data_IF_580896583786
#
_entry.id   IF_580896583786
#
_cell.length_a   1.000
_cell.length_b   1.000
_cell.length_c   1.000
_cell.angle_alpha   90.00
_cell.angle_beta   90.00
_cell.angle_gamma   90.00
#
_symmetry.space_group_name_H-M   'P 1'
#
loop_
_entity.id
_entity.type
_entity.pdbx_description
1 polymer ?
#
# COMPACT_ATOMS: atom_id res chain seq x y z
N UNK A 1 -12.27 -30.14 -72.61
CA UNK A 1 -11.83 -28.75 -73.85
C UNK A 1 -11.41 -28.24 -73.08
N UNK A 2 -10.20 -27.62 -73.57
CA UNK A 2 -9.64 -26.67 -72.69
C UNK A 2 -9.49 -26.44 -71.24
N UNK A 3 -9.01 -26.20 -70.39
CA UNK A 3 -6.73 -26.06 -70.37
C UNK A 3 -6.25 -25.01 -70.00
N UNK A 4 -5.76 -24.69 -68.59
CA UNK A 4 -4.73 -24.00 -68.49
C UNK A 4 -5.36 -22.27 -68.19
N UNK A 5 -4.82 -21.31 -67.17
CA UNK A 5 -3.49 -21.39 -66.51
C UNK A 5 -3.30 -20.71 -64.93
N UNK A 6 -2.69 -21.09 -64.78
CA UNK A 6 -1.89 -20.11 -63.14
C UNK A 6 -1.28 -19.41 -63.42
N UNK A 7 -1.40 -17.73 -62.56
CA UNK A 7 -0.26 -17.39 -62.27
C UNK A 7 -0.26 -16.65 -60.84
N UNK A 8 1.06 -16.91 -60.31
CA UNK A 8 1.49 -16.52 -59.19
C UNK A 8 2.22 -15.43 -59.37
N UNK A 9 1.98 -13.83 -58.92
CA UNK A 9 2.68 -12.91 -58.35
C UNK A 9 2.74 -12.49 -57.07
N UNK A 10 4.13 -12.28 -56.21
CA UNK A 10 4.63 -11.35 -55.06
C UNK A 10 4.23 -10.82 -55.18
N UNK A 11 4.35 -10.17 -53.72
CA UNK A 11 4.80 -9.04 -52.52
C UNK A 11 4.40 -7.37 -53.66
N UNK A 12 3.50 -6.70 -52.50
CA UNK A 12 3.51 -5.27 -52.75
C UNK A 12 2.63 -4.47 -51.75
N UNK A 13 3.07 -3.62 -50.98
CA UNK A 13 2.75 -3.06 -49.81
C UNK A 13 1.33 -2.40 -49.32
N UNK A 14 0.33 -2.39 -48.62
CA UNK A 14 -0.18 -1.18 -48.12
C UNK A 14 -1.11 -1.45 -46.99
N UNK A 15 -0.99 -0.90 -46.18
CA UNK A 15 -1.90 -0.82 -45.09
C UNK A 15 -2.71 -1.02 -43.79
N UNK A 16 -2.76 -1.78 -42.44
CA UNK A 16 -2.76 -1.10 -41.21
C UNK A 16 -4.27 -1.78 -41.22
N UNK A 17 -3.81 -3.44 -40.20
CA UNK A 17 -5.00 -3.35 -38.87
C UNK A 17 -3.87 -3.94 -37.52
N UNK A 18 -4.07 -3.42 -36.97
CA UNK A 18 -3.00 -3.51 -35.91
C UNK A 18 -3.56 -4.53 -35.02
N UNK A 19 -2.29 -6.11 -34.49
CA UNK A 19 -1.41 -5.93 -33.37
C UNK A 19 -2.59 -5.76 -32.04
N UNK A 20 -2.07 -6.86 -31.16
CA UNK A 20 -2.48 -7.37 -29.73
C UNK A 20 -3.44 -8.05 -29.70
N UNK A 21 -2.95 -9.27 -29.52
CA UNK A 21 -4.17 -10.79 -29.22
C UNK A 21 -2.71 -11.79 -28.31
N UNK A 22 -1.63 -11.06 -27.29
CA UNK A 22 -1.06 -11.88 -26.43
C UNK A 22 -1.52 -11.32 -25.07
N UNK A 23 -1.31 -9.82 -25.11
CA UNK A 23 -1.70 -8.85 -24.47
C UNK A 23 -3.37 -9.18 -23.34
N UNK A 24 -4.27 -9.80 -23.98
CA UNK A 24 -5.58 -10.05 -23.47
C UNK A 24 -5.55 -11.48 -22.52
N UNK A 25 -4.67 -12.12 -22.17
CA UNK A 25 -4.26 -13.40 -21.43
C UNK A 25 -3.90 -13.05 -20.31
N UNK A 26 -3.14 -11.90 -20.09
CA UNK A 26 -2.71 -11.20 -18.19
C UNK A 26 -3.90 -10.56 -17.65
N UNK A 27 -5.39 -10.26 -18.15
CA UNK A 27 -6.68 -9.94 -17.71
C UNK A 27 -7.08 -11.19 -17.12
N UNK A 28 -6.74 -12.59 -17.24
CA UNK A 28 -7.16 -13.50 -16.07
C UNK A 28 -6.87 -14.06 -15.49
N UNK A 29 -5.17 -13.68 -15.06
CA UNK A 29 -4.27 -14.32 -14.10
C UNK A 29 -4.80 -13.75 -12.94
N UNK A 30 -5.13 -14.10 -12.11
CA UNK A 30 -5.53 -13.56 -10.45
C UNK A 30 -4.06 -12.92 -10.16
N UNK A 31 -3.96 -12.26 -8.52
CA UNK A 31 -2.59 -11.42 -8.62
C UNK A 31 -1.33 -12.02 -9.10
N UNK A 32 -0.31 -11.82 -9.86
CA UNK A 32 0.73 -11.86 -10.50
C UNK A 32 1.50 -12.27 -8.80
N UNK A 33 1.99 -13.54 -8.90
CA UNK A 33 2.92 -13.83 -7.33
C UNK A 33 4.06 -12.60 -7.65
N UNK A 34 3.91 -12.29 -6.19
CA UNK A 34 5.39 -11.28 -5.75
C UNK A 34 6.18 -12.02 -5.72
N UNK A 35 7.37 -11.34 -6.17
CA UNK A 35 8.65 -11.77 -5.60
C UNK A 35 8.96 -11.80 -4.30
N UNK A 36 9.64 -12.83 -3.78
CA UNK A 36 9.65 -12.91 -2.40
C UNK A 36 10.59 -11.80 -1.60
N UNK A 37 11.08 -11.04 -2.11
CA UNK A 37 11.41 -9.86 -1.56
C UNK A 37 10.20 -8.41 -1.36
N UNK A 38 9.05 -8.46 -2.42
CA UNK A 38 8.14 -7.71 -2.84
C UNK A 38 6.80 -7.96 -1.49
N UNK A 39 7.09 -9.28 -1.54
CA UNK A 39 5.96 -9.91 -0.58
C UNK A 39 6.71 -9.77 1.22
N UNK A 40 7.96 -9.80 1.34
CA UNK A 40 8.59 -9.23 2.42
C UNK A 40 8.44 -7.90 2.71
N UNK A 41 8.81 -6.97 2.00
CA UNK A 41 8.57 -5.74 2.28
C UNK A 41 7.46 -5.19 2.44
N UNK A 42 5.95 -5.47 1.62
CA UNK A 42 4.71 -5.14 1.76
C UNK A 42 4.38 -5.88 3.42
N UNK A 43 4.80 -7.24 3.61
CA UNK A 43 4.39 -7.73 4.95
C UNK A 43 4.80 -6.75 6.69
N UNK A 44 6.18 -6.07 6.04
CA UNK A 44 6.69 -5.04 6.44
C UNK A 44 6.07 -4.20 6.77
N UNK A 45 5.96 -3.17 5.84
CA UNK A 45 4.78 -2.43 5.93
C UNK A 45 3.48 -2.23 6.72
N UNK A 46 3.15 -3.44 6.30
CA UNK A 46 1.47 -3.51 7.15
C UNK A 46 1.82 -3.96 8.33
N UNK A 47 2.97 -4.50 9.03
CA UNK A 47 3.22 -4.78 10.32
C UNK A 47 3.35 -3.50 11.20
N UNK A 48 4.12 -2.32 10.35
CA UNK A 48 4.12 -0.71 10.55
C UNK A 48 3.13 -0.10 10.59
N UNK A 49 1.93 -0.27 9.44
CA UNK A 49 0.76 0.41 9.77
C UNK A 49 -0.03 0.30 10.61
N UNK A 50 -0.08 -1.08 11.11
CA UNK A 50 -0.50 -1.43 12.64
C UNK A 50 -0.43 -1.02 13.45
N UNK A 51 1.18 -1.11 13.72
CA UNK A 51 1.73 -0.82 14.83
C UNK A 51 1.43 0.60 15.25
N UNK A 52 1.65 1.40 14.22
CA UNK A 52 1.61 2.91 14.05
C UNK A 52 0.45 2.99 14.35
N UNK A 53 -0.58 2.71 13.47
CA UNK A 53 -2.25 3.01 13.84
C UNK A 53 -2.36 2.65 15.23
N UNK A 54 -2.42 1.86 15.89
CA UNK A 54 -2.96 1.75 16.92
C UNK A 54 -1.75 2.92 18.16
N UNK A 55 -0.86 3.22 18.01
CA UNK A 55 -0.27 4.35 18.91
C UNK A 55 -1.05 5.27 18.54
N UNK A 56 -1.37 6.11 16.87
CA UNK A 56 -1.94 7.22 16.67
C UNK A 56 -2.94 7.24 17.58
N UNK A 57 -4.45 5.94 17.76
CA UNK A 57 -5.65 5.95 18.34
C UNK A 57 -5.21 6.20 19.57
N UNK A 58 -4.43 5.27 20.14
CA UNK A 58 -4.30 5.51 21.91
C UNK A 58 -4.12 6.96 22.03
N UNK A 59 -2.63 7.21 21.19
CA UNK A 59 -2.28 8.73 21.67
C UNK A 59 -3.68 9.54 21.79
N UNK A 60 -4.49 10.15 20.76
CA UNK A 60 -5.84 10.48 20.22
C UNK A 60 -6.69 10.60 21.62
N UNK A 61 -6.81 9.21 21.98
CA UNK A 61 -8.02 8.97 22.64
C UNK A 61 -7.77 8.97 24.41
N UNK A 62 -5.91 9.85 24.57
CA UNK A 62 -5.37 9.89 25.80
C UNK A 62 -6.49 11.34 26.54
N UNK A 63 -7.07 11.32 27.50
CA UNK A 63 -7.60 12.67 27.92
C UNK A 63 -6.91 13.59 28.57
N UNK A 64 -5.87 13.82 29.20
CA UNK A 64 -4.57 14.78 29.52
C UNK A 64 -3.33 14.40 29.11
N UNK A 65 -2.79 15.22 29.66
CA UNK A 65 -1.07 15.19 29.41
C UNK A 65 -0.34 13.80 29.98
N UNK A 66 -0.95 13.59 31.25
CA UNK A 66 -0.11 12.49 31.81
C UNK A 66 -0.81 11.21 31.16
N UNK A 67 -1.89 11.06 30.59
CA UNK A 67 -2.33 9.89 29.98
C UNK A 67 -1.22 9.91 28.45
N UNK A 68 -1.56 10.86 27.68
CA UNK A 68 -0.47 10.78 26.77
C UNK A 68 1.04 10.66 26.70
N UNK A 69 1.83 11.20 27.93
CA UNK A 69 2.80 11.17 28.23
C UNK A 69 2.63 9.52 28.42
N UNK A 70 2.21 8.70 29.55
CA UNK A 70 2.08 7.59 29.46
C UNK A 70 2.18 6.34 28.44
N UNK A 71 1.13 7.06 27.83
CA UNK A 71 0.91 6.78 25.65
C UNK A 71 2.55 6.55 25.37
N UNK A 72 3.38 7.76 25.07
CA UNK A 72 4.02 7.83 24.95
C UNK A 72 5.82 6.90 25.30
N UNK A 73 5.77 6.78 26.23
CA UNK A 73 6.41 5.91 26.50
C UNK A 73 6.20 4.46 26.76
N UNK A 74 4.77 4.19 26.72
CA UNK A 74 4.29 2.61 25.93
C UNK A 74 4.62 1.91 24.49
N UNK A 75 3.92 3.59 23.65
CA UNK A 75 4.84 2.89 22.37
C UNK A 75 5.85 2.98 22.07
N UNK A 76 6.81 4.21 22.69
CA UNK A 76 8.20 4.22 22.56
C UNK A 76 8.64 2.94 22.97
N UNK A 77 8.36 2.11 23.81
CA UNK A 77 8.96 0.77 24.36
C UNK A 77 8.52 -0.56 23.43
N UNK A 78 7.19 -0.31 22.79
CA UNK A 78 6.54 -1.07 22.01
C UNK A 78 7.39 -1.32 20.62
N UNK A 79 7.83 0.16 19.88
CA UNK A 79 8.01 0.28 18.85
C UNK A 79 10.04 -0.08 18.77
N UNK A 80 10.88 0.58 19.86
CA UNK A 80 11.82 0.47 20.09
C UNK A 80 12.07 -1.54 19.91
N UNK A 81 11.01 -2.16 20.91
CA UNK A 81 11.19 -3.59 20.44
C UNK A 81 10.98 -4.17 19.27
N UNK A 82 10.19 -3.64 18.71
CA UNK A 82 9.74 -4.30 16.91
C UNK A 82 9.88 -3.77 16.29
N UNK A 83 10.61 -2.78 16.04
CA UNK A 83 11.33 -2.40 14.91
C UNK A 83 13.00 -1.39 15.42
N UNK A 84 13.34 -1.72 16.98
CA UNK A 84 14.67 -0.79 16.51
C UNK A 84 14.73 0.66 17.15
N UNK A 85 13.26 0.93 16.84
CA UNK A 85 13.29 2.65 17.88
C UNK A 85 11.42 3.01 17.30
N UNK A 86 11.21 4.26 17.34
CA UNK A 86 10.20 5.16 16.99
C UNK A 86 9.79 5.88 18.11
N UNK A 87 8.70 7.13 18.05
CA UNK A 87 8.07 7.54 18.63
C UNK A 87 6.47 7.53 18.48
N UNK A 88 5.38 8.43 19.43
CA UNK A 88 4.40 8.82 19.15
C UNK A 88 4.69 9.87 17.92
N UNK A 89 5.59 10.53 17.67
CA UNK A 89 5.52 11.97 16.49
C UNK A 89 6.27 10.71 15.54
N UNK A 90 6.76 10.10 15.21
CA UNK A 90 7.41 9.38 14.36
C UNK A 90 6.56 8.66 13.76
N UNK A 91 5.87 8.30 14.31
CA UNK A 91 4.16 6.87 13.98
C UNK A 91 3.74 8.49 13.28
N UNK A 92 3.06 9.20 13.79
CA UNK A 92 2.35 10.22 13.58
C UNK A 92 3.08 10.87 11.93
N UNK A 93 4.12 10.86 12.09
CA UNK A 93 4.99 11.73 10.45
C UNK A 93 4.76 10.80 9.43
N UNK A 94 5.10 9.35 9.93
CA UNK A 94 5.17 8.09 8.82
C UNK A 94 4.03 8.10 8.37
N UNK A 95 2.62 7.82 9.19
CA UNK A 95 1.23 7.40 8.68
C UNK A 95 0.50 8.81 7.74
N UNK A 96 1.25 10.26 7.86
CA UNK A 96 0.63 11.15 7.07
C UNK A 96 1.57 11.19 6.17
N UNK A 97 2.81 10.58 5.77
CA UNK A 97 3.78 10.43 4.97
C UNK A 97 3.71 9.31 3.63
N UNK A 98 4.18 9.42 2.47
CA UNK A 98 3.97 8.78 1.06
C UNK A 98 3.63 7.46 2.00
N UNK A 99 4.69 6.50 2.31
CA UNK A 99 5.02 5.39 3.09
C UNK A 99 3.83 5.01 3.81
N UNK A 100 3.25 5.43 4.90
CA UNK A 100 2.51 5.39 5.56
C UNK A 100 0.91 4.55 4.12
N UNK A 101 0.88 6.34 3.19
CA UNK A 101 -0.02 6.25 2.31
C UNK A 101 -0.32 4.72 1.39
N UNK A 102 1.26 4.74 0.99
CA UNK A 102 0.98 3.12 -0.08
C UNK A 102 0.75 1.91 0.67
N UNK A 103 1.44 1.83 2.29
CA UNK A 103 0.57 0.70 2.80
C UNK A 103 -0.63 0.52 3.13
N UNK A 104 -1.16 1.91 3.13
CA UNK A 104 -2.51 1.70 3.64
C UNK A 104 -3.23 1.45 2.16
N UNK A 105 -2.98 2.12 0.77
CA UNK A 105 -3.34 1.50 -0.55
C UNK A 105 -3.40 0.08 -0.76
N UNK A 106 -2.05 -0.53 -0.29
CA UNK A 106 -1.78 -1.87 -0.20
C UNK A 106 -2.42 -2.77 0.19
N UNK A 107 -3.35 -2.51 1.32
CA UNK A 107 -4.07 -2.74 2.32
C UNK A 107 -5.61 -2.54 1.47
N UNK A 108 -6.53 -1.63 1.00
CA UNK A 108 -7.24 -1.44 0.40
C UNK A 108 -7.67 -2.02 -0.74
N UNK A 109 -6.75 -2.20 -1.24
CA UNK A 109 -6.66 -2.66 -2.45
C UNK A 109 -6.71 -4.46 -3.06
N UNK A 110 -6.50 -5.02 -1.41
CA UNK A 110 -6.21 -6.41 -0.90
C UNK A 110 -4.76 -7.31 -1.35
N UNK A 111 -3.94 -6.40 -1.97
CA UNK A 111 -2.27 -6.52 -2.24
C UNK A 111 -1.95 -7.61 -0.67
N UNK A 112 -2.16 -6.67 0.34
CA UNK A 112 -1.85 -7.22 1.64
C UNK A 112 -2.99 -7.27 2.82
N UNK A 113 -3.43 -8.72 3.25
CA UNK A 113 -4.04 -8.42 4.83
C UNK A 113 -3.47 -7.95 5.63
N UNK A 114 -4.26 -7.69 6.40
CA UNK A 114 -4.27 -6.98 8.27
C UNK A 114 -4.36 -8.00 8.44
N UNK A 115 -3.09 -8.55 9.96
CA UNK A 115 -2.71 -9.07 10.75
C UNK A 115 -4.36 -9.80 11.87
N UNK A 116 -5.77 -9.04 11.58
CA UNK A 116 -6.73 -8.75 12.35
C UNK A 116 -6.85 -8.38 13.63
N UNK A 117 -5.91 -7.50 14.25
CA UNK A 117 -6.10 -6.39 15.29
C UNK A 117 -7.17 -5.57 14.94
N UNK A 118 -6.53 -4.98 13.84
CA UNK A 118 -7.22 -2.98 13.42
C UNK A 118 -8.23 -3.87 12.24
N UNK A 119 -9.53 -3.29 11.90
CA UNK A 119 -10.46 -3.21 10.90
C UNK A 119 -9.94 -2.26 10.31
N UNK A 120 -10.18 -2.57 8.85
CA UNK A 120 -9.92 -1.55 7.59
C UNK A 120 -10.41 -0.27 7.96
N UNK A 121 -11.28 -0.11 8.59
CA UNK A 121 -12.22 1.56 9.22
C UNK A 121 -11.26 1.92 10.38
N UNK A 122 -10.64 1.28 11.21
CA UNK A 122 -9.71 1.70 12.34
C UNK A 122 -8.50 2.37 11.81
N UNK A 123 -7.97 1.82 10.85
CA UNK A 123 -6.82 1.90 10.31
C UNK A 123 -7.05 3.16 9.25
N UNK A 124 -8.15 3.66 8.70
CA UNK A 124 -8.40 4.77 7.97
C UNK A 124 -8.18 5.51 8.68
N UNK A 125 -9.42 5.53 9.89
CA UNK A 125 -9.54 6.24 10.88
C UNK A 125 -8.21 7.18 11.69
N UNK A 126 -7.71 5.94 11.94
CA UNK A 126 -6.13 6.65 12.28
C UNK A 126 -5.43 7.62 11.16
N UNK A 127 -5.31 6.93 10.01
CA UNK A 127 -4.31 7.96 9.44
C UNK A 127 -4.89 8.89 9.31
N UNK A 128 -6.16 9.41 9.03
CA UNK A 128 -6.79 10.77 9.06
C UNK A 128 -6.44 11.54 10.53
N UNK A 129 -6.48 10.40 11.31
CA UNK A 129 -6.07 11.99 12.64
C UNK A 129 -4.94 11.99 12.42
N UNK A 130 -3.68 10.98 12.21
CA UNK A 130 -2.12 10.99 11.71
C UNK A 130 -2.18 12.56 10.75
N UNK A 131 -2.73 12.76 10.01
CA UNK A 131 -2.62 13.62 8.77
C UNK A 131 -3.16 14.78 9.24
N UNK A 132 -4.50 14.94 9.91
CA UNK A 132 -4.98 16.23 10.40
C UNK A 132 -3.49 16.96 11.51
N UNK A 133 -3.13 16.28 12.51
CA UNK A 133 -2.28 16.55 13.11
C UNK A 133 -0.65 16.99 12.93
N UNK A 134 -0.50 16.15 11.47
CA UNK A 134 0.57 16.99 11.02
C UNK A 134 0.49 17.92 10.60
N UNK A 135 -0.97 18.54 9.99
CA UNK A 135 -0.98 19.53 9.18
C UNK A 135 -1.23 20.36 10.14
N UNK A 136 -2.46 20.31 11.43
CA UNK A 136 -1.48 21.31 12.51
C UNK A 136 -0.57 21.84 12.83
N UNK A 137 0.44 20.68 12.47
CA UNK A 137 1.48 21.20 13.08
C UNK A 137 2.13 22.01 12.05
N UNK A 138 2.00 21.58 11.07
CA UNK A 138 3.27 22.51 9.88
C UNK A 138 2.23 23.94 9.59
N UNK A 139 0.99 24.19 9.77
CA UNK A 139 0.30 25.31 10.37
C UNK A 139 0.28 26.48 11.53
N UNK A 140 0.96 25.84 12.65
CA UNK A 140 1.08 26.29 13.79
C UNK A 140 2.81 26.82 14.01
#
# INVERSE_FOLDING_TARGET
MVVVSQSDTRAGEGSATAVFTEAFESALTGPTPHSAAKTRRLRTETDKLEAFCRVVRAASAAADQPAFAAVGRAASKALRAKFGGGSITSAFAWLAGPAGREALESVLTGEVELDSTLSIRQVVEAVKLAQEAEHLRASG
#
